data_IF_028139605541
#
_entry.id   IF_028139605541
#
_cell.length_a   1.000
_cell.length_b   1.000
_cell.length_c   1.000
_cell.angle_alpha   90.00
_cell.angle_beta   90.00
_cell.angle_gamma   90.00
#
_symmetry.space_group_name_H-M   'P 1'
#
loop_
_entity.id
_entity.type
_entity.pdbx_description
1 polymer ?
#
# COMPACT_ATOMS: atom_id res chain seq x y z
N UNK A 1 -35.35 -21.47 5.72
CA UNK A 1 -34.76 -20.33 6.43
C UNK A 1 -33.43 -20.05 5.91
N UNK A 2 -32.88 -19.07 5.78
CA UNK A 2 -31.90 -18.30 5.78
C UNK A 2 -30.75 -18.75 6.79
N UNK A 3 -29.59 -19.13 6.71
CA UNK A 3 -28.52 -18.95 7.99
C UNK A 3 -28.16 -17.72 8.56
N UNK A 4 -28.42 -17.04 9.64
CA UNK A 4 -28.09 -16.16 10.34
C UNK A 4 -26.52 -15.84 9.69
N UNK A 5 -25.91 -14.63 8.54
CA UNK A 5 -24.67 -14.22 8.30
C UNK A 5 -23.64 -13.69 9.14
N UNK A 6 -24.28 -13.32 10.26
CA UNK A 6 -23.25 -12.63 11.58
C UNK A 6 -23.05 -14.43 12.06
N UNK A 7 -23.26 -15.26 12.08
CA UNK A 7 -23.17 -16.28 12.88
C UNK A 7 -21.72 -17.13 11.85
N UNK A 8 -21.59 -16.64 10.75
CA UNK A 8 -20.49 -17.72 10.05
C UNK A 8 -19.17 -16.90 10.93
N UNK A 9 -18.31 -17.71 11.05
CA UNK A 9 -17.16 -17.96 11.71
C UNK A 9 -15.84 -17.87 10.04
N UNK A 10 -15.21 -16.69 10.02
CA UNK A 10 -14.27 -15.94 9.26
C UNK A 10 -13.14 -16.75 8.98
N UNK A 11 -12.48 -17.07 7.89
CA UNK A 11 -11.02 -17.74 7.65
C UNK A 11 -11.11 -19.26 8.46
N UNK A 12 -12.51 -19.55 8.61
CA UNK A 12 -13.18 -21.27 8.82
C UNK A 12 -12.31 -21.78 8.30
N UNK A 13 -12.00 -22.11 7.10
CA UNK A 13 -11.51 -23.14 5.91
C UNK A 13 -9.86 -22.78 5.72
N UNK A 14 -9.36 -21.40 6.00
CA UNK A 14 -8.31 -20.95 5.91
C UNK A 14 -7.46 -22.02 6.86
N UNK A 15 -7.33 -21.31 8.50
CA UNK A 15 -7.27 -22.38 9.71
C UNK A 15 -7.60 -23.68 9.08
N UNK A 16 -8.53 -24.03 8.91
CA UNK A 16 -8.47 -25.87 8.79
C UNK A 16 -7.33 -26.46 8.17
N UNK A 17 -7.01 -25.89 6.67
CA UNK A 17 -6.58 -26.02 5.72
C UNK A 17 -4.95 -26.25 6.31
N UNK A 18 -4.63 -24.89 6.83
CA UNK A 18 -2.99 -24.96 7.13
C UNK A 18 -2.58 -25.63 8.88
N UNK A 19 -3.31 -26.15 9.23
CA UNK A 19 -3.46 -27.14 10.55
C UNK A 19 -3.87 -28.65 9.85
N UNK A 20 -3.88 -28.75 8.96
CA UNK A 20 -3.88 -30.11 8.11
C UNK A 20 -3.19 -30.60 7.28
N UNK A 21 -2.94 -29.45 6.59
CA UNK A 21 -1.70 -29.86 5.20
C UNK A 21 -0.47 -29.38 5.39
N UNK A 22 0.41 -30.69 5.48
CA UNK A 22 1.89 -30.40 6.23
C UNK A 22 2.75 -29.32 5.05
N UNK A 23 3.92 -28.38 5.26
CA UNK A 23 4.10 -27.30 4.71
C UNK A 23 3.88 -27.74 3.10
N UNK A 24 5.04 -28.80 3.09
CA UNK A 24 5.54 -29.45 1.91
C UNK A 24 4.30 -29.72 1.02
N UNK A 25 3.25 -30.01 1.34
CA UNK A 25 2.03 -30.50 0.48
C UNK A 25 0.90 -29.33 0.04
N UNK A 26 1.62 -27.94 0.22
CA UNK A 26 0.95 -27.32 -0.37
C UNK A 26 0.52 -27.56 -2.16
N UNK A 27 -0.83 -26.77 -2.93
CA UNK A 27 -1.04 -27.45 -4.31
C UNK A 27 -1.37 -25.85 -4.58
N UNK A 28 -2.05 -24.94 -4.30
CA UNK A 28 -2.74 -23.50 -4.25
C UNK A 28 -2.96 -22.53 -2.89
N UNK A 29 -2.65 -21.05 -3.58
CA UNK A 29 -2.38 -20.37 -2.81
C UNK A 29 -2.73 -19.44 -3.28
N UNK A 30 -3.78 -18.03 -2.62
CA UNK A 30 -4.33 -17.06 -3.44
C UNK A 30 -3.62 -15.85 -1.79
N UNK A 31 -2.98 -14.90 -2.57
CA UNK A 31 -2.12 -13.72 -2.01
C UNK A 31 -3.19 -12.20 -2.19
N UNK A 32 -3.15 -11.65 -1.46
CA UNK A 32 -3.14 -10.27 -2.03
C UNK A 32 -1.83 -9.71 -1.25
N UNK A 33 -1.72 -8.31 -1.77
CA UNK A 33 -0.44 -7.55 -1.64
C UNK A 33 -1.19 -6.00 -0.76
N UNK A 34 -0.49 -5.55 0.14
CA UNK A 34 -1.05 -4.45 0.92
C UNK A 34 -0.10 -3.52 0.59
N UNK A 35 -0.45 -3.17 -0.81
CA UNK A 35 -0.08 -2.47 -1.21
C UNK A 35 -0.92 -1.25 -1.99
N UNK A 36 -0.74 0.39 -1.90
CA UNK A 36 -1.95 0.82 -2.51
C UNK A 36 -2.40 0.66 -3.87
N UNK A 37 -1.90 -0.57 -4.71
CA UNK A 37 -3.02 -1.42 -5.80
C UNK A 37 -2.99 -2.60 -5.21
N UNK A 38 -4.56 -3.15 -4.81
CA UNK A 38 -4.42 -4.02 -4.15
C UNK A 38 -4.36 -5.71 -5.28
N UNK A 39 -2.95 -6.19 -5.37
CA UNK A 39 -2.64 -7.00 -6.77
C UNK A 39 -3.14 -8.32 -5.64
N UNK A 40 -3.85 -9.03 -6.49
CA UNK A 40 -4.80 -10.21 -5.98
C UNK A 40 -4.01 -11.53 -7.02
N UNK A 41 -2.97 -12.61 -6.44
CA UNK A 41 -2.50 -13.45 -7.11
C UNK A 41 -3.21 -14.70 -6.57
N UNK A 42 -3.14 -15.87 -7.68
CA UNK A 42 -3.70 -16.82 -7.09
C UNK A 42 -1.98 -17.30 -7.96
N UNK A 43 -1.54 -18.63 -7.25
CA UNK A 43 -0.67 -19.19 -7.34
C UNK A 43 -0.78 -20.48 -7.30
N UNK A 44 -0.79 -21.62 -8.32
CA UNK A 44 -0.53 -22.83 -8.30
C UNK A 44 0.80 -24.10 -8.52
N UNK A 45 0.87 -24.67 -8.01
CA UNK A 45 1.88 -25.43 -8.26
C UNK A 45 1.36 -27.06 -8.68
N UNK A 46 2.70 -27.08 -9.82
CA UNK A 46 2.26 -28.23 -10.40
C UNK A 46 2.22 -29.89 -9.32
N UNK A 47 3.30 -29.69 -8.63
CA UNK A 47 3.49 -30.93 -7.34
C UNK A 47 3.38 -30.10 -5.95
N UNK A 48 3.18 -31.06 -5.46
CA UNK A 48 3.36 -30.34 -3.89
C UNK A 48 4.30 -29.61 -3.65
N UNK A 49 4.11 -28.82 -2.82
CA UNK A 49 5.49 -27.51 -2.75
C UNK A 49 5.26 -27.08 -1.76
N UNK A 50 6.18 -26.36 -1.04
CA UNK A 50 6.91 -25.57 0.58
C UNK A 50 6.10 -24.01 -0.02
N UNK A 51 5.91 -23.12 0.54
CA UNK A 51 5.40 -21.75 0.82
C UNK A 51 6.61 -21.24 -0.23
N UNK A 52 7.75 -21.14 0.78
CA UNK A 52 8.87 -20.93 0.15
C UNK A 52 8.72 -21.03 -1.86
N UNK A 53 8.37 -22.21 -2.72
CA UNK A 53 7.83 -22.27 -3.75
C UNK A 53 6.67 -21.92 -4.56
N UNK A 54 6.19 -21.26 -3.62
CA UNK A 54 5.26 -19.79 -4.15
C UNK A 54 5.80 -18.37 -4.41
N UNK A 55 6.76 -18.43 -3.49
CA UNK A 55 6.94 -16.90 -3.50
C UNK A 55 6.31 -15.76 -2.81
N UNK A 56 5.91 -16.13 -1.65
CA UNK A 56 5.36 -15.08 -0.69
C UNK A 56 6.08 -14.71 -0.04
N UNK A 57 5.94 -13.25 0.31
CA UNK A 57 6.30 -12.30 0.95
C UNK A 57 5.92 -12.27 2.39
N UNK A 58 6.46 -12.67 3.17
CA UNK A 58 5.67 -12.46 4.62
C UNK A 58 5.64 -11.83 5.09
N UNK A 59 6.33 -10.67 4.64
CA UNK A 59 6.32 -8.74 5.45
C UNK A 59 5.08 -8.16 4.60
N UNK A 60 4.69 -8.58 3.35
CA UNK A 60 3.46 -7.53 2.86
C UNK A 60 2.37 -8.26 2.25
N UNK A 61 2.82 -9.58 2.07
CA UNK A 61 1.66 -10.64 1.59
C UNK A 61 0.47 -11.14 2.47
N UNK A 62 -1.02 -10.57 2.30
CA UNK A 62 -2.18 -11.29 2.89
C UNK A 62 -2.27 -12.75 2.59
N UNK A 63 -2.17 -13.45 3.06
CA UNK A 63 -2.76 -14.90 2.43
C UNK A 63 -4.35 -15.03 2.64
N UNK A 64 -4.82 -15.41 1.54
CA UNK A 64 -6.63 -15.21 1.31
C UNK A 64 -6.88 -16.63 1.30
N UNK A 65 -6.07 -17.13 0.33
CA UNK A 65 -6.32 -19.01 0.64
C UNK A 65 -5.14 -19.74 0.31
N UNK A 66 -5.78 -21.16 1.14
CA UNK A 66 -4.73 -22.31 1.04
C UNK A 66 -5.36 -23.76 0.28
N UNK A 67 -4.69 -24.77 -0.23
CA UNK A 67 -5.16 -25.42 -0.71
C UNK A 67 -4.22 -26.33 -0.72
N UNK A 68 -4.33 -27.43 -0.49
CA UNK A 68 -3.34 -28.75 -0.78
C UNK A 68 -4.00 -30.37 -0.16
N UNK A 69 -2.99 -31.03 0.04
CA UNK A 69 -3.70 -32.75 0.38
C UNK A 69 -3.00 -32.77 1.43
N UNK A 70 -4.12 -32.81 2.88
CA UNK A 70 -4.09 -32.89 4.37
C UNK A 70 -3.54 -34.13 4.40
N UNK A 71 -2.53 -34.35 6.01
CA UNK A 71 -1.44 -34.91 6.15
C UNK A 71 -2.45 -36.46 6.45
N UNK A 72 -3.73 -36.39 6.97
CA UNK A 72 -4.74 -37.18 7.34
C UNK A 72 -5.46 -37.51 6.14
N UNK A 73 -5.34 -38.23 5.24
CA UNK A 73 -5.80 -38.22 3.98
C UNK A 73 -7.51 -39.38 4.30
N UNK A 74 -7.45 -39.56 5.94
CA UNK A 74 -9.06 -40.20 5.85
C UNK A 74 -9.92 -38.68 6.31
N UNK A 75 -9.60 -37.64 6.49
CA UNK A 75 -10.06 -36.28 6.41
C UNK A 75 -10.18 -35.79 4.84
N UNK A 76 -9.85 -35.71 4.35
CA UNK A 76 -10.04 -35.42 2.98
C UNK A 76 -8.62 -36.34 1.93
N UNK A 77 -9.02 -36.57 0.69
CA UNK A 77 -8.46 -36.83 0.05
C UNK A 77 -7.81 -35.11 -0.68
N UNK A 78 -8.13 -33.91 -1.03
CA UNK A 78 -7.94 -32.79 -0.89
C UNK A 78 -8.62 -31.43 -0.38
N UNK A 79 -8.65 -30.90 0.08
CA UNK A 79 -9.19 -29.31 0.55
C UNK A 79 -8.41 -27.95 0.21
N UNK A 80 -9.23 -26.98 0.05
CA UNK A 80 -9.23 -25.28 -0.49
C UNK A 80 -10.05 -24.95 1.33
N UNK A 81 -9.34 -24.08 1.50
CA UNK A 81 -9.86 -23.07 2.59
C UNK A 81 -9.60 -21.20 2.42
N UNK A 82 -10.64 -20.62 2.28
CA UNK A 82 -10.61 -19.33 2.81
C UNK A 82 -11.72 -19.17 4.02
N UNK A 83 -12.97 -18.39 3.92
CA UNK A 83 -13.83 -18.38 4.92
C UNK A 83 -14.72 -19.70 5.24
N UNK A 84 -14.82 -20.47 3.65
CA UNK A 84 -15.49 -21.36 3.83
C UNK A 84 -14.32 -22.39 3.54
N UNK A 85 -14.57 -23.64 3.90
CA UNK A 85 -13.93 -24.87 3.79
C UNK A 85 -14.51 -25.76 2.17
N UNK A 86 -13.71 -26.31 1.59
CA UNK A 86 -13.75 -27.05 0.35
C UNK A 86 -13.10 -28.37 0.55
N UNK A 87 -13.37 -29.33 0.18
CA UNK A 87 -12.90 -30.59 1.00
C UNK A 87 -13.34 -31.64 -0.39
N UNK A 88 -12.81 -32.74 -0.88
CA UNK A 88 -13.09 -33.63 -1.25
C UNK A 88 -12.79 -34.80 -0.42
N UNK A 89 -13.82 -36.01 -0.08
CA UNK A 89 -13.53 -37.15 0.59
C UNK A 89 -14.46 -37.55 -0.11
N UNK A 90 -14.48 -39.29 0.30
CA UNK A 90 -15.55 -40.41 0.17
C UNK A 90 -16.12 -40.34 1.73
N UNK A 91 -17.26 -39.95 1.01
CA UNK A 91 -18.41 -40.05 2.85
C UNK A 91 -19.67 -40.05 2.94
N UNK A 92 -20.55 -40.73 3.71
CA UNK A 92 -21.67 -41.51 3.67
C UNK A 92 -22.77 -40.02 4.49
N UNK A 93 -24.34 -40.30 4.72
CA UNK A 93 -24.27 -39.24 4.94
C UNK A 93 -24.53 -39.14 6.86
N UNK A 94 -24.21 -40.63 7.27
CA UNK A 94 -23.81 -40.83 8.99
C UNK A 94 -22.28 -40.44 8.83
N UNK A 95 -21.47 -39.85 7.75
CA UNK A 95 -20.10 -39.65 8.33
C UNK A 95 -20.22 -38.08 8.22
N UNK A 96 -20.69 -37.18 8.13
CA UNK A 96 -21.02 -35.46 7.93
C UNK A 96 -20.99 -34.98 9.91
N UNK A 97 -21.80 -35.66 9.95
CA UNK A 97 -21.89 -35.04 11.58
C UNK A 97 -20.09 -35.25 12.32
N UNK A 98 -19.01 -36.63 11.67
CA UNK A 98 -17.71 -36.59 12.00
C UNK A 98 -17.17 -35.90 11.33
N UNK A 99 -17.06 -35.56 10.41
CA UNK A 99 -16.13 -34.46 9.45
C UNK A 99 -16.39 -33.05 10.30
N UNK A 100 -17.52 -32.67 10.36
CA UNK A 100 -17.95 -31.19 10.88
C UNK A 100 -17.05 -30.79 12.17
N UNK A 101 -16.83 -32.35 13.05
CA UNK A 101 -16.62 -32.18 14.17
C UNK A 101 -15.17 -32.04 14.50
N UNK A 102 -14.14 -32.79 13.16
CA UNK A 102 -12.86 -32.77 12.77
C UNK A 102 -12.45 -31.58 12.65
N UNK A 103 -12.98 -30.82 11.79
CA UNK A 103 -13.31 -29.46 11.00
C UNK A 103 -13.14 -28.71 12.11
N UNK A 104 -13.77 -28.13 12.91
CA UNK A 104 -13.89 -27.71 14.03
C UNK A 104 -12.92 -27.71 14.95
N UNK A 105 -12.40 -28.69 15.51
CA UNK A 105 -11.36 -29.21 16.49
C UNK A 105 -9.92 -28.95 15.09
N UNK A 106 -9.61 -28.95 14.08
CA UNK A 106 -8.36 -28.34 13.42
C UNK A 106 -8.83 -26.69 13.48
N UNK A 107 -10.24 -26.47 13.44
CA UNK A 107 -10.21 -24.79 13.42
C UNK A 107 -9.68 -24.00 14.58
N UNK A 108 -9.57 -24.77 15.75
CA UNK A 108 -9.34 -24.64 17.41
C UNK A 108 -7.89 -24.59 17.45
N UNK A 109 -7.21 -25.68 16.36
CA UNK A 109 -5.89 -25.85 16.45
C UNK A 109 -4.86 -24.63 16.17
N UNK A 110 -3.60 -24.85 17.10
CA UNK A 110 -2.77 -23.99 16.73
C UNK A 110 -1.71 -23.91 16.07
N UNK A 111 -1.58 -25.91 15.56
CA UNK A 111 -0.11 -26.13 14.98
C UNK A 111 0.44 -25.43 13.90
N UNK A 112 -0.86 -24.50 13.04
CA UNK A 112 -0.37 -23.88 11.62
C UNK A 112 0.37 -22.86 12.10
N UNK A 113 0.75 -22.63 13.30
CA UNK A 113 1.19 -20.77 13.55
C UNK A 113 2.95 -21.80 13.99
N UNK A 114 2.90 -22.86 13.68
CA UNK A 114 4.18 -23.07 13.80
C UNK A 114 5.21 -22.73 12.16
N UNK A 115 4.40 -22.78 11.39
CA UNK A 115 4.89 -22.21 9.86
C UNK A 115 3.71 -21.11 9.29
N UNK A 116 2.86 -20.90 9.73
CA UNK A 116 1.94 -20.12 9.14
C UNK A 116 1.36 -18.67 10.09
N UNK A 117 2.25 -18.75 11.09
CA UNK A 117 2.11 -17.48 12.28
C UNK A 117 1.40 -15.98 11.56
N UNK A 118 2.36 -15.45 10.32
CA UNK A 118 2.42 -14.51 9.80
C UNK A 118 0.83 -14.23 9.07
N UNK A 119 -0.07 -15.20 8.97
CA UNK A 119 -1.72 -14.92 8.32
C UNK A 119 -2.40 -14.26 9.81
N UNK A 120 -1.65 -14.68 10.58
CA UNK A 120 -2.51 -13.76 11.85
C UNK A 120 -2.14 -12.22 11.86
N UNK A 121 -1.60 -11.69 11.45
CA UNK A 121 -0.75 -10.61 11.84
C UNK A 121 -1.52 -9.33 10.84
N UNK A 122 -2.68 -9.99 10.29
CA UNK A 122 -3.67 -8.50 9.68
C UNK A 122 -4.35 -9.30 9.01
N UNK A 123 -5.85 -9.12 9.65
CA UNK A 123 -7.01 -9.87 9.70
C UNK A 123 -7.80 -8.77 9.07
N UNK A 124 -8.65 -8.84 8.00
CA UNK A 124 -9.52 -8.23 7.71
C UNK A 124 -10.81 -8.69 8.87
N UNK A 125 -11.45 -7.23 8.57
CA UNK A 125 -12.67 -7.31 9.72
C UNK A 125 -13.94 -7.72 8.87
N UNK A 126 -15.08 -8.20 9.36
CA UNK A 126 -15.56 -8.67 8.63
C UNK A 126 -16.80 -9.19 9.39
N UNK A 127 -17.13 -9.02 10.78
CA UNK A 127 -18.12 -9.01 11.45
C UNK A 127 -18.77 -7.85 10.89
N UNK A 128 -20.34 -7.94 10.86
CA UNK A 128 -20.91 -6.75 10.73
C UNK A 128 -21.21 -5.64 11.82
N UNK A 129 -21.64 -6.26 13.03
CA UNK A 129 -21.55 -5.03 13.91
C UNK A 129 -20.55 -4.37 14.29
N UNK A 130 -19.17 -4.85 14.25
CA UNK A 130 -18.28 -4.63 14.32
C UNK A 130 -17.87 -3.48 13.45
N UNK A 131 -17.63 -3.87 12.21
CA UNK A 131 -17.65 -3.37 10.93
C UNK A 131 -18.79 -1.88 10.76
N UNK A 132 -20.18 -2.01 11.41
CA UNK A 132 -20.78 -0.85 11.60
C UNK A 132 -20.14 0.18 12.42
N UNK A 133 -19.79 -0.18 13.78
CA UNK A 133 -19.11 0.14 14.84
C UNK A 133 -17.93 0.99 14.11
N UNK A 134 -17.26 0.36 13.46
CA UNK A 134 -16.07 1.29 12.94
C UNK A 134 -16.01 2.38 11.72
N UNK A 135 -17.64 1.85 10.77
CA UNK A 135 -17.86 2.42 9.97
C UNK A 135 -18.58 4.43 10.57
N UNK A 136 -19.25 3.99 12.01
CA UNK A 136 -19.67 5.23 12.73
C UNK A 136 -18.77 6.14 13.53
N UNK A 137 -17.53 5.26 13.35
CA UNK A 137 -16.05 6.13 13.65
C UNK A 137 -15.50 6.98 13.03
N UNK A 138 -15.64 6.44 11.24
CA UNK A 138 -15.12 7.77 10.09
C UNK A 138 -16.25 7.94 9.59
N UNK A 139 -17.79 8.22 9.87
CA UNK A 139 -18.82 9.08 10.00
C UNK A 139 -18.45 10.24 10.99
N UNK A 140 -18.29 9.76 12.06
CA UNK A 140 -18.10 11.17 13.39
C UNK A 140 -16.45 11.70 12.69
N UNK A 141 -15.80 11.48 12.03
CA UNK A 141 -14.69 12.16 11.58
C UNK A 141 -14.69 12.87 10.68
N UNK A 142 -15.44 12.78 9.54
CA UNK A 142 -16.14 13.50 8.63
C UNK A 142 -17.29 14.82 9.24
N UNK A 143 -18.30 14.26 9.77
CA UNK A 143 -18.54 15.26 11.00
C UNK A 143 -17.64 16.12 12.11
N UNK A 144 -16.95 15.99 12.57
CA UNK A 144 -16.04 16.93 13.21
C UNK A 144 -15.43 17.16 12.25
N UNK A 145 -14.68 17.45 10.88
CA UNK A 145 -14.24 18.34 9.88
C UNK A 145 -15.38 18.92 9.24
N UNK A 146 -16.93 18.38 9.02
CA UNK A 146 -17.87 19.78 8.87
C UNK A 146 -17.85 20.80 9.78
N UNK A 147 -17.54 20.20 11.59
CA UNK A 147 -17.55 21.15 12.33
C UNK A 147 -16.74 22.19 12.28
N UNK A 148 -15.45 21.84 11.40
CA UNK A 148 -13.90 22.50 12.30
C UNK A 148 -12.96 21.67 12.97
N UNK A 149 -13.55 20.35 13.63
CA UNK A 149 -12.63 19.89 14.25
C UNK A 149 -11.63 19.05 13.69
N UNK A 150 -10.65 18.80 14.30
CA UNK A 150 -9.47 17.88 13.96
C UNK A 150 -9.24 16.60 13.99
N UNK A 151 -9.13 15.92 12.63
CA UNK A 151 -9.20 14.80 11.97
C UNK A 151 -7.86 14.13 11.42
N UNK A 152 -7.85 13.04 12.01
CA UNK A 152 -6.71 12.10 10.89
C UNK A 152 -6.98 11.29 9.81
N UNK A 153 -8.56 11.34 9.16
CA UNK A 153 -9.12 10.88 8.01
C UNK A 153 -8.29 12.00 7.06
N UNK A 154 -8.12 10.79 6.15
CA UNK A 154 -7.65 11.13 4.89
C UNK A 154 -8.23 10.49 3.57
N UNK A 155 -7.55 10.77 2.06
CA UNK A 155 -8.06 10.21 1.12
C UNK A 155 -6.90 9.87 0.07
N UNK A 156 -6.94 9.02 -0.29
CA UNK A 156 -5.83 8.39 -1.09
C UNK A 156 -6.55 7.53 -2.08
N UNK A 157 -6.25 7.57 -3.36
CA UNK A 157 -6.84 6.41 -4.28
C UNK A 157 -6.49 5.10 -4.13
N UNK A 158 -7.47 4.05 -4.37
CA UNK A 158 -7.21 2.57 -4.30
C UNK A 158 -6.54 1.87 -5.32
N UNK A 159 -6.29 2.78 -6.46
CA UNK A 159 -5.54 2.42 -7.65
C UNK A 159 -5.07 2.93 -8.55
N UNK A 160 -3.80 2.39 -9.24
CA UNK A 160 -3.55 3.10 -10.24
C UNK A 160 -3.57 3.86 -11.42
N UNK A 161 -4.01 5.05 -11.30
CA UNK A 161 -4.64 6.05 -12.24
C UNK A 161 -3.77 5.79 -13.82
N UNK A 162 -4.29 5.27 -14.85
CA UNK A 162 -3.54 5.37 -15.79
C UNK A 162 -2.76 7.23 -15.96
N UNK A 163 -1.16 7.42 -16.15
CA UNK A 163 -0.71 8.57 -16.75
C UNK A 163 -1.01 9.40 -17.48
N UNK A 164 -1.73 9.33 -18.55
CA UNK A 164 -2.33 9.70 -19.62
C UNK A 164 -4.08 9.87 -19.25
N UNK A 165 -4.22 9.62 -18.15
CA UNK A 165 -5.79 9.93 -17.72
C UNK A 165 -5.82 11.48 -17.15
N UNK A 166 -6.88 12.07 -17.38
CA UNK A 166 -7.09 13.44 -16.95
C UNK A 166 -7.16 13.21 -15.66
N UNK A 167 -5.99 14.15 -14.53
CA UNK A 167 -5.47 14.27 -13.35
C UNK A 167 -6.78 15.14 -12.33
N UNK A 168 -7.73 14.78 -12.94
CA UNK A 168 -9.04 16.39 -12.07
C UNK A 168 -9.75 15.38 -11.90
N UNK A 169 -10.38 15.31 -10.52
CA UNK A 169 -11.34 14.67 -9.47
C UNK A 169 -12.49 15.72 -9.57
N UNK A 170 -13.50 15.37 -9.50
CA UNK A 170 -14.94 16.16 -8.86
C UNK A 170 -15.19 15.53 -7.18
N UNK A 171 -16.17 15.47 -6.58
CA UNK A 171 -17.29 14.94 -5.62
C UNK A 171 -18.53 15.01 -6.19
N UNK A 172 -19.18 13.67 -6.18
CA UNK A 172 -20.59 14.06 -6.88
C UNK A 172 -21.60 12.94 -5.67
N UNK A 173 -22.31 13.26 -5.33
CA UNK A 173 -23.10 12.43 -4.49
C UNK A 173 -24.31 13.66 -4.33
N UNK A 174 -25.09 12.81 -2.71
CA UNK A 174 -26.15 13.49 -2.16
C UNK A 174 -25.23 14.79 -1.56
N UNK A 175 -25.93 15.91 -0.77
CA UNK A 175 -25.62 17.03 0.08
C UNK A 175 -24.08 17.68 -0.84
N UNK A 176 -23.87 17.22 -2.08
CA UNK A 176 -23.36 17.90 -2.85
C UNK A 176 -23.99 19.00 -3.75
N UNK A 177 -23.50 20.10 -4.66
CA UNK A 177 -24.25 21.20 -5.89
C UNK A 177 -24.43 20.13 -6.57
N UNK A 178 -25.14 20.17 -7.56
CA UNK A 178 -25.85 19.99 -8.68
C UNK A 178 -25.05 20.77 -9.60
N UNK A 179 -24.44 20.58 -11.13
CA UNK A 179 -23.99 21.12 -12.24
C UNK A 179 -22.57 21.27 -12.23
N UNK A 180 -21.75 21.94 -12.87
CA UNK A 180 -20.50 22.02 -13.10
C UNK A 180 -19.55 21.79 -11.41
N UNK A 181 -18.78 21.07 -12.09
CA UNK A 181 -17.71 20.83 -10.64
C UNK A 181 -16.85 21.55 -10.46
N UNK A 182 -15.92 22.21 -9.40
CA UNK A 182 -14.71 22.54 -9.61
C UNK A 182 -13.80 21.25 -9.66
N UNK A 183 -12.74 21.20 -10.45
CA UNK A 183 -11.71 19.90 -10.43
C UNK A 183 -10.44 20.30 -9.87
N UNK A 184 -9.90 19.41 -9.18
CA UNK A 184 -8.97 19.22 -8.42
C UNK A 184 -7.99 17.91 -8.68
N UNK A 185 -6.62 18.32 -8.28
CA UNK A 185 -5.81 17.42 -9.06
C UNK A 185 -4.91 16.08 -8.38
N UNK A 186 -5.30 16.42 -7.19
CA UNK A 186 -5.34 15.41 -6.37
C UNK A 186 -6.77 14.96 -5.31
N UNK A 187 -7.06 13.92 -4.84
CA UNK A 187 -7.41 14.15 -3.73
C UNK A 187 -7.35 14.29 -1.93
N UNK A 188 -8.13 15.03 -1.73
CA UNK A 188 -7.65 15.84 -0.39
C UNK A 188 -8.86 15.81 0.55
N UNK A 189 -8.75 15.09 2.21
CA UNK A 189 -10.05 15.00 2.59
C UNK A 189 -10.78 16.78 2.82
N UNK A 190 -10.47 17.78 2.63
CA UNK A 190 -10.20 18.55 2.98
C UNK A 190 -10.66 19.49 1.76
N UNK A 191 -10.40 19.12 0.71
CA UNK A 191 -11.45 19.57 -0.74
C UNK A 191 -12.96 18.33 -0.77
N UNK A 192 -13.42 17.44 -0.15
CA UNK A 192 -14.45 16.96 -0.14
C UNK A 192 -15.08 17.52 1.10
N UNK A 193 -14.53 17.84 1.82
CA UNK A 193 -15.99 18.62 3.08
C UNK A 193 -15.58 19.85 2.15
N UNK A 194 -15.29 20.23 1.77
CA UNK A 194 -14.98 22.14 1.70
C UNK A 194 -16.71 22.03 0.21
N UNK A 195 -16.45 21.22 -0.42
CA UNK A 195 -17.24 20.84 -1.51
C UNK A 195 -18.83 20.56 -0.74
N UNK A 196 -18.53 19.29 0.28
CA UNK A 196 -19.98 19.42 1.03
C UNK A 196 -20.46 20.10 1.75
N UNK A 197 -19.78 21.23 2.82
CA UNK A 197 -19.98 22.55 3.19
C UNK A 197 -20.66 23.71 2.10
N UNK A 198 -19.78 23.24 0.89
CA UNK A 198 -20.78 24.20 -0.49
C UNK A 198 -22.13 24.05 -0.89
N UNK A 199 -22.40 22.68 -0.39
CA UNK A 199 -23.91 22.27 -0.75
C UNK A 199 -25.06 22.11 0.74
N UNK A 200 -25.10 20.63 0.98
CA UNK A 200 -26.56 20.95 1.59
C UNK A 200 -25.78 19.57 2.69
N UNK A 201 -24.81 20.11 4.18
CA UNK A 201 -24.31 18.39 4.34
C UNK A 201 -25.45 17.91 5.21
N UNK A 202 -26.47 18.83 5.60
CA UNK A 202 -27.21 17.99 6.54
C UNK A 202 -28.07 16.60 5.65
N UNK A 203 -28.01 17.11 4.20
CA UNK A 203 -28.50 15.80 3.46
C UNK A 203 -27.77 14.16 3.91
N UNK A 204 -26.69 14.35 4.05
CA UNK A 204 -26.23 13.12 4.53
C UNK A 204 -26.10 12.72 6.18
N UNK A 205 -27.09 11.65 5.97
CA UNK A 205 -27.57 11.11 7.48
C UNK A 205 -26.41 9.99 8.13
N UNK A 206 -26.09 9.76 7.08
CA UNK A 206 -24.63 8.57 7.89
C UNK A 206 -23.97 8.17 6.87
N UNK A 207 -23.10 6.92 7.21
CA UNK A 207 -21.95 6.25 6.75
C UNK A 207 -22.61 5.45 5.23
N UNK A 208 -24.05 4.70 5.47
CA UNK A 208 -24.69 3.94 4.59
C UNK A 208 -25.09 4.51 3.56
N UNK A 209 -25.62 5.78 3.21
CA UNK A 209 -25.81 6.98 2.40
C UNK A 209 -24.98 7.25 1.65
N UNK A 210 -23.57 7.37 2.50
CA UNK A 210 -22.14 7.97 1.93
C UNK A 210 -21.59 6.71 1.33
N UNK A 211 -21.71 6.13 1.54
CA UNK A 211 -20.93 4.52 0.89
C UNK A 211 -22.15 4.28 -0.64
N UNK A 212 -23.22 4.24 -0.32
CA UNK A 212 -24.12 4.53 -1.14
C UNK A 212 -23.92 5.49 -2.52
N UNK A 213 -23.85 6.79 -2.23
CA UNK A 213 -23.92 8.10 -2.92
C UNK A 213 -22.83 8.68 -3.54
N UNK A 214 -21.99 8.71 -2.72
CA UNK A 214 -20.87 9.63 -2.39
C UNK A 214 -19.37 8.78 -4.03
N UNK A 215 -19.25 9.51 -4.81
CA UNK A 215 -18.25 9.44 -5.53
C UNK A 215 -17.07 10.04 -5.99
N UNK A 216 -15.94 9.52 -5.70
CA UNK A 216 -14.64 10.62 -7.31
C UNK A 216 -14.84 10.42 -8.25
N UNK A 217 -14.92 11.14 -9.20
CA UNK A 217 -15.24 11.03 -10.65
C UNK A 217 -13.97 11.44 -11.25
N UNK A 218 -13.25 11.60 -12.46
CA UNK A 218 -12.55 11.94 -13.17
C UNK A 218 -13.44 13.07 -14.21
N UNK A 219 -12.93 14.32 -13.88
CA UNK A 219 -13.71 15.49 -14.82
C UNK A 219 -13.01 15.93 -15.75
N UNK A 220 -13.99 15.30 -17.25
CA UNK A 220 -13.27 16.01 -18.44
C UNK A 220 -14.09 17.41 -19.38
N UNK A 221 -14.01 18.00 -19.14
CA UNK A 221 -14.75 19.25 -20.02
C UNK A 221 -16.14 20.05 -18.84
N UNK A 222 -15.54 19.71 -17.59
CA UNK A 222 -16.46 20.04 -16.35
C UNK A 222 -17.51 19.40 -16.27
N UNK A 223 -17.46 18.21 -16.46
CA UNK A 223 -18.32 16.86 -16.02
C UNK A 223 -17.86 15.81 -15.92
N UNK A 224 -17.93 14.77 -14.70
CA UNK A 224 -17.85 14.01 -14.29
C UNK A 224 -17.89 12.34 -14.76
N UNK A 225 -17.17 11.94 -15.52
CA UNK A 225 -17.07 10.70 -16.58
C UNK A 225 -17.34 9.57 -15.05
N UNK A 226 -19.18 8.83 -14.95
CA UNK A 226 -19.37 7.52 -14.28
C UNK A 226 -18.63 6.53 -14.97
N UNK A 227 -18.29 5.98 -15.96
CA UNK A 227 -17.74 5.62 -16.39
C UNK A 227 -16.52 4.84 -15.74
N UNK A 228 -15.79 6.38 -14.98
CA UNK A 228 -14.24 6.15 -14.71
C UNK A 228 -14.80 6.71 -12.70
N UNK A 229 -15.84 5.87 -12.00
CA UNK A 229 -16.06 6.26 -10.52
C UNK A 229 -14.94 5.73 -9.69
N UNK A 230 -15.31 6.43 -8.40
CA UNK A 230 -14.77 5.34 -7.01
C UNK A 230 -15.58 5.79 -6.20
N UNK A 231 -16.02 5.07 -5.22
CA UNK A 231 -16.79 5.41 -4.45
C UNK A 231 -15.69 6.02 -3.26
N UNK A 232 -16.10 7.29 -2.47
CA UNK A 232 -15.49 8.08 -1.61
C UNK A 232 -14.76 7.60 -0.30
N UNK A 233 -15.79 6.12 -0.03
CA UNK A 233 -15.41 5.56 1.01
C UNK A 233 -14.47 4.52 0.80
N UNK A 234 -14.25 3.99 -0.85
CA UNK A 234 -12.74 3.24 -1.06
C UNK A 234 -11.73 4.04 -0.74
N UNK A 235 -11.78 5.65 -1.28
CA UNK A 235 -10.98 6.22 -1.00
C UNK A 235 -10.09 6.95 0.68
N UNK A 236 -11.07 6.37 1.08
CA UNK A 236 -11.00 6.35 3.24
C UNK A 236 -9.66 6.43 3.51
N UNK A 237 -8.39 6.47 4.00
CA UNK A 237 -7.61 5.93 5.06
C UNK A 237 -8.12 6.66 6.23
N UNK A 238 -8.21 5.18 7.74
CA UNK A 238 -8.39 5.94 8.76
C UNK A 238 -7.63 4.62 9.73
N UNK A 239 -7.02 5.20 10.53
CA UNK A 239 -6.64 4.49 11.73
C UNK A 239 -6.96 4.59 13.23
N UNK A 240 -7.41 3.35 13.39
CA UNK A 240 -8.24 3.71 15.08
C UNK A 240 -7.91 3.08 16.09
N UNK A 241 -7.55 2.76 17.00
CA UNK A 241 -7.53 1.70 18.29
C UNK A 241 -9.20 1.91 18.67
N UNK A 242 -9.39 0.82 18.85
CA UNK A 242 -10.82 0.55 19.32
C UNK A 242 -10.64 -0.37 20.29
N UNK A 243 -11.31 -0.80 21.68
CA UNK A 243 -11.08 -1.72 22.47
C UNK A 243 -9.63 -2.75 22.75
N UNK A 244 -8.51 -1.64 22.69
CA UNK A 244 -7.43 -2.00 22.28
C UNK A 244 -6.75 -3.03 21.13
N UNK A 245 -7.17 -2.70 20.05
CA UNK A 245 -7.16 -3.56 19.24
C UNK A 245 -6.94 -2.11 18.14
N UNK A 246 -6.28 -2.50 16.90
CA UNK A 246 -5.86 -1.61 16.40
C UNK A 246 -6.21 -1.44 14.89
N UNK A 247 -7.33 -1.23 14.11
CA UNK A 247 -8.31 -1.24 13.04
C UNK A 247 -7.66 -0.04 12.00
N UNK A 248 -7.48 -0.71 10.22
CA UNK A 248 -6.83 0.16 9.42
C UNK A 248 -8.02 0.36 8.65
N UNK A 249 -8.63 1.12 8.03
CA UNK A 249 -9.67 1.50 7.04
C UNK A 249 -8.12 1.69 5.83
N UNK A 250 -8.85 1.09 4.14
CA UNK A 250 -7.71 0.98 3.80
C UNK A 250 -8.43 0.39 2.08
N UNK A 251 -8.49 1.27 0.87
CA UNK A 251 -9.30 0.67 -0.14
C UNK A 251 -10.63 -0.29 0.01
N UNK A 252 -11.71 0.65 1.23
CA UNK A 252 -12.62 0.18 1.19
C UNK A 252 -12.95 -1.17 2.38
N UNK A 253 -11.43 -1.73 2.56
CA UNK A 253 -12.17 -2.65 3.43
C UNK A 253 -11.21 -2.67 4.89
N UNK A 254 -11.80 -2.56 5.93
CA UNK A 254 -11.12 -2.69 7.65
C UNK A 254 -10.53 -4.15 7.82
N UNK A 255 -8.93 -3.81 8.41
CA UNK A 255 -8.56 -4.71 8.67
C UNK A 255 -8.28 -4.58 10.15
N UNK A 256 -7.75 -5.19 10.80
CA UNK A 256 -7.23 -5.89 12.23
C UNK A 256 -5.93 -6.52 12.24
N UNK A 257 -5.10 -5.18 13.21
CA UNK A 257 -3.77 -5.51 13.26
C UNK A 257 -3.25 -5.98 14.45
N UNK A 258 -2.39 -7.34 14.34
CA UNK A 258 -1.74 -7.75 15.47
C UNK A 258 -1.00 -7.15 16.20
N UNK A 259 -0.78 -6.77 17.46
CA UNK A 259 -0.41 -6.20 18.21
C UNK A 259 1.09 -5.64 18.23
N UNK A 260 1.80 -7.03 18.12
CA UNK A 260 3.05 -7.20 18.07
C UNK A 260 3.49 -6.92 16.73
N UNK A 261 3.15 -7.27 15.65
CA UNK A 261 3.12 -6.95 14.03
C UNK A 261 3.43 -5.11 14.00
N UNK A 262 2.19 -4.90 14.46
CA UNK A 262 1.97 -3.30 14.71
C UNK A 262 3.09 -2.61 15.09
N UNK A 263 3.83 -3.17 16.73
CA UNK A 263 4.88 -2.31 17.07
C UNK A 263 6.10 -2.99 16.46
N UNK A 264 6.35 -3.90 16.09
CA UNK A 264 7.51 -4.46 15.03
C UNK A 264 7.50 -3.63 13.72
N UNK A 265 6.90 -3.33 13.26
CA UNK A 265 6.27 -2.27 11.46
C UNK A 265 7.02 -1.03 12.17
N UNK A 266 5.97 -0.22 13.55
CA UNK A 266 6.27 1.08 14.10
C UNK A 266 7.98 1.04 14.33
N UNK A 267 8.65 -0.03 14.80
CA UNK A 267 10.12 -0.02 15.03
C UNK A 267 11.20 -0.40 13.80
N UNK A 268 10.44 -1.06 12.66
CA UNK A 268 11.58 -0.83 11.34
C UNK A 268 11.16 -0.08 10.94
N UNK A 269 10.23 1.21 11.14
CA UNK A 269 10.11 2.40 10.41
C UNK A 269 10.72 3.27 11.36
N UNK A 270 10.78 3.21 12.39
CA UNK A 270 11.63 4.45 13.22
C UNK A 270 13.14 4.36 13.05
N UNK A 271 13.22 3.04 12.63
CA UNK A 271 14.91 2.68 12.29
C UNK A 271 14.97 3.34 10.69
N UNK A 272 14.28 3.48 10.22
CA UNK A 272 14.73 3.88 8.83
C UNK A 272 14.13 5.80 9.09
N UNK A 273 14.18 6.30 10.00
CA UNK A 273 13.64 7.69 10.01
C UNK A 273 15.13 8.33 10.00
N UNK A 274 15.33 8.70 9.06
CA UNK A 274 16.82 10.40 8.83
C UNK A 274 16.79 10.93 10.06
N UNK A 275 18.00 10.63 10.49
CA UNK A 275 18.31 11.81 12.03
C UNK A 275 18.29 13.55 11.95
N UNK A 276 18.36 13.46 9.90
CA UNK A 276 18.55 14.88 10.07
C UNK A 276 17.34 15.17 8.24
N UNK A 277 16.39 14.87 8.49
CA UNK A 277 15.24 15.03 7.09
C UNK A 277 16.70 16.37 6.26
N UNK A 278 16.21 16.04 4.69
CA UNK A 278 16.78 16.60 3.63
C UNK A 278 15.84 18.40 4.19
N UNK A 279 15.07 18.25 3.81
CA UNK A 279 14.45 19.98 4.79
C UNK A 279 13.18 19.33 5.85
N UNK A 280 13.52 20.05 7.03
CA UNK A 280 12.34 20.21 8.22
C UNK A 280 11.05 20.57 8.03
N UNK A 281 11.49 21.20 6.76
CA UNK A 281 9.64 22.35 6.43
C UNK A 281 9.92 22.54 5.10
N UNK A 282 8.83 22.68 4.67
CA UNK A 282 8.47 23.30 3.44
C UNK A 282 7.36 24.23 2.98
N UNK A 283 6.64 24.94 2.29
CA UNK A 283 5.51 25.83 1.68
C UNK A 283 5.48 25.24 0.39
N UNK A 284 6.28 24.44 -0.29
CA UNK A 284 5.86 23.49 -1.37
C UNK A 284 4.45 23.37 -1.55
N UNK A 285 3.64 23.45 -2.62
CA UNK A 285 2.40 23.24 -2.72
C UNK A 285 2.16 21.53 -2.46
N UNK A 286 3.29 20.89 -3.69
CA UNK A 286 3.34 19.57 -4.30
C UNK A 286 4.73 19.34 -4.52
N UNK A 287 4.80 18.41 -5.26
CA UNK A 287 6.20 17.33 -5.28
C UNK A 287 6.90 18.04 -6.15
N UNK A 288 6.12 19.05 -7.57
CA UNK A 288 7.09 19.75 -8.01
C UNK A 288 7.35 20.64 -7.96
N UNK A 289 6.85 21.63 -7.20
CA UNK A 289 7.48 22.43 -6.50
C UNK A 289 8.55 22.10 -5.61
N UNK A 290 8.00 21.58 -4.46
CA UNK A 290 9.55 20.32 -3.89
C UNK A 290 10.70 20.43 -4.57
N UNK A 291 10.85 19.80 -5.91
CA UNK A 291 11.68 19.65 -6.94
C UNK A 291 12.61 21.03 -7.20
N UNK A 292 11.60 21.77 -7.47
CA UNK A 292 12.08 23.13 -8.11
C UNK A 292 13.32 24.04 -6.78
N UNK A 293 12.20 24.05 -5.54
CA UNK A 293 12.66 24.18 -4.22
C UNK A 293 14.26 23.76 -4.14
N UNK A 294 14.92 22.10 -4.36
CA UNK A 294 15.80 21.50 -4.09
C UNK A 294 16.79 21.39 -4.83
N UNK A 295 16.26 21.89 -6.18
CA UNK A 295 16.68 22.04 -7.48
C UNK A 295 17.95 23.54 -7.52
N UNK A 296 18.11 24.41 -6.27
CA UNK A 296 18.81 25.65 -6.11
C UNK A 296 20.19 24.80 -5.42
N UNK A 297 19.57 24.10 -4.82
CA UNK A 297 20.89 23.25 -4.22
C UNK A 297 22.46 22.85 -5.13
N UNK A 298 23.16 23.34 -4.84
CA UNK A 298 24.62 22.93 -5.67
C UNK A 298 25.29 21.59 -5.66
N UNK A 299 24.72 21.31 -4.10
CA UNK A 299 25.01 19.54 -4.19
C UNK A 299 23.98 18.22 -4.73
N UNK A 300 22.76 18.98 -5.52
CA UNK A 300 22.07 18.16 -5.85
C UNK A 300 21.94 18.23 -7.16
N UNK A 301 21.95 17.19 -8.13
CA UNK A 301 21.44 17.23 -9.35
C UNK A 301 20.01 16.67 -9.84
N UNK A 302 19.46 17.59 -10.53
CA UNK A 302 18.07 17.07 -10.96
C UNK A 302 18.28 15.94 -12.31
N UNK A 303 17.36 15.08 -11.12
CA UNK A 303 17.43 13.69 -12.77
C UNK A 303 15.76 13.33 -12.54
N UNK A 304 14.83 14.18 -12.04
CA UNK A 304 13.22 14.26 -12.23
C UNK A 304 13.05 13.65 -13.84
N UNK A 305 12.07 13.32 -14.02
CA UNK A 305 11.90 12.60 -15.24
C UNK A 305 12.97 12.15 -16.66
N UNK A 306 14.15 12.20 -15.74
CA UNK A 306 14.84 11.24 -16.64
C UNK A 306 14.49 9.39 -16.84
N UNK A 307 14.52 9.28 -18.16
CA UNK A 307 13.99 7.73 -18.67
C UNK A 307 15.14 7.51 -18.81
N UNK A 308 15.73 6.47 -18.19
CA UNK A 308 16.59 5.47 -18.38
C UNK A 308 16.17 3.97 -18.99
N UNK A 309 16.61 3.36 -19.76
CA UNK A 309 15.22 1.74 -19.71
C UNK A 309 17.14 0.98 -20.17
N UNK A 310 16.74 -0.14 -18.70
CA UNK A 310 17.61 -1.31 -18.61
C UNK A 310 17.79 -1.68 -20.22
N UNK A 311 18.45 -3.10 -20.26
CA UNK A 311 18.68 -4.34 -21.36
C UNK A 311 17.66 -5.02 -21.50
N UNK A 312 17.00 -5.04 -22.65
CA UNK A 312 15.82 -5.91 -22.85
C UNK A 312 14.36 -5.64 -22.48
N UNK A 313 14.57 -4.08 -21.37
CA UNK A 313 13.20 -3.54 -21.62
C UNK A 313 13.00 -2.11 -22.55
N UNK A 314 13.30 -2.07 -23.75
CA UNK A 314 13.69 -1.12 -24.33
C UNK A 314 11.69 -0.10 -24.24
N UNK A 315 11.55 1.14 -23.77
CA UNK A 315 10.37 1.86 -22.92
C UNK A 315 9.93 0.98 -21.86
N UNK A 316 10.51 0.84 -21.17
CA UNK A 316 10.43 0.85 -19.87
C UNK A 316 10.72 2.48 -18.88
N UNK A 317 11.30 3.05 -19.52
CA UNK A 317 11.67 4.57 -19.11
C UNK A 317 11.27 4.79 -18.02
N UNK A 318 12.26 3.85 -16.91
CA UNK A 318 12.58 3.98 -15.64
C UNK A 318 13.29 5.03 -15.03
N UNK A 319 12.81 5.94 -14.13
CA UNK A 319 13.27 7.34 -13.63
C UNK A 319 13.98 6.52 -12.25
N UNK A 320 15.84 6.76 -12.13
CA UNK A 320 16.87 6.26 -11.39
C UNK A 320 16.08 7.52 -10.21
N UNK A 321 15.85 8.76 -10.08
CA UNK A 321 16.24 9.44 -8.73
C UNK A 321 15.17 10.62 -9.00
N UNK A 322 14.86 11.45 -8.83
CA UNK A 322 14.43 12.86 -8.00
C UNK A 322 15.56 13.73 -8.78
N UNK A 323 16.40 13.18 -7.54
CA UNK A 323 17.99 13.86 -7.05
C UNK A 323 18.86 12.55 -7.44
N UNK A 324 20.39 13.34 -7.82
CA UNK A 324 21.40 12.64 -7.25
C UNK A 324 22.24 13.42 -6.17
N UNK A 325 22.36 12.91 -4.93
CA UNK A 325 23.81 14.05 -4.32
C UNK A 325 24.81 13.95 -4.42
N UNK A 326 25.79 14.62 -4.01
CA UNK A 326 27.25 15.22 -3.77
C UNK A 326 27.80 13.24 -2.83
N UNK A 327 26.79 13.06 -1.74
CA UNK A 327 27.27 12.11 -1.13
C UNK A 327 26.95 10.79 -1.78
N UNK A 328 26.45 10.59 -2.58
CA UNK A 328 25.93 9.26 -3.44
C UNK A 328 24.77 8.68 -3.16
N UNK A 329 23.74 9.73 -2.71
CA UNK A 329 22.42 9.59 -2.79
C UNK A 329 21.50 9.44 -3.74
N UNK A 330 20.51 8.95 -3.81
CA UNK A 330 19.49 8.66 -5.00
C UNK A 330 18.30 8.92 -3.88
N UNK A 331 17.57 9.99 -4.20
CA UNK A 331 17.16 10.95 -3.23
C UNK A 331 15.24 10.85 -4.78
N UNK A 332 14.55 10.18 -3.63
CA UNK A 332 13.00 10.01 -4.21
C UNK A 332 11.99 10.73 -3.58
N UNK A 333 11.28 11.67 -4.31
CA UNK A 333 10.59 12.65 -3.45
C UNK A 333 8.90 12.03 -3.95
N UNK A 334 8.15 12.44 -3.01
CA UNK A 334 6.57 12.47 -2.98
C UNK A 334 6.05 13.21 -2.22
N UNK A 335 4.96 13.99 -2.71
CA UNK A 335 3.64 14.34 -1.90
C UNK A 335 2.93 13.21 -1.29
N UNK A 336 2.82 12.88 -0.24
CA UNK A 336 2.33 11.96 0.62
C UNK A 336 0.70 12.24 1.31
N UNK A 337 0.12 13.60 0.40
CA UNK A 337 -1.15 13.89 0.73
C UNK A 337 -1.40 13.82 -0.70
N UNK A 338 -0.67 13.38 -1.78
CA UNK A 338 -1.35 13.92 -3.42
C UNK A 338 -2.08 12.05 -3.26
N UNK A 339 -2.65 12.25 -4.45
CA UNK A 339 -3.61 11.21 -5.11
C UNK A 339 -2.97 9.73 -5.63
N UNK A 340 -1.76 10.22 -5.61
CA UNK A 340 -0.82 9.10 -5.90
C UNK A 340 -0.13 8.46 -4.25
N UNK A 341 -0.39 6.99 -4.59
CA UNK A 341 0.16 6.46 -3.17
C UNK A 341 1.52 6.59 -3.04
N UNK A 342 1.56 6.58 -1.98
CA UNK A 342 3.39 6.95 -1.45
C UNK A 342 3.83 4.65 -1.78
N UNK A 343 3.91 4.17 -1.87
CA UNK A 343 4.01 2.75 -2.36
C UNK A 343 4.39 2.99 -3.68
N UNK A 344 4.13 3.22 -4.41
CA UNK A 344 4.87 3.60 -6.05
C UNK A 344 6.02 4.01 -6.23
N UNK A 345 6.25 5.11 -4.89
CA UNK A 345 7.97 5.65 -5.08
C UNK A 345 8.89 4.54 -4.48
N UNK A 346 8.08 3.91 -3.32
CA UNK A 346 8.93 2.92 -2.48
C UNK A 346 9.37 1.67 -4.23
N UNK A 347 8.55 1.39 -4.79
CA UNK A 347 8.84 0.79 -5.92
C UNK A 347 9.57 1.09 -7.25
N UNK A 348 9.57 2.85 -7.50
CA UNK A 348 10.50 3.53 -8.14
C UNK A 348 12.31 2.96 -7.58
N UNK A 349 12.02 3.44 -6.01
CA UNK A 349 13.52 3.26 -5.66
C UNK A 349 14.04 1.77 -6.12
N UNK A 350 13.18 1.17 -5.64
CA UNK A 350 13.55 -1.17 -5.81
C UNK A 350 13.96 -1.09 -7.10
N UNK A 351 13.00 -0.47 -7.78
CA UNK A 351 13.79 -0.69 -9.49
C UNK A 351 14.73 -0.55 -9.48
N UNK A 352 15.18 0.95 -9.28
CA UNK A 352 16.20 1.83 -9.99
C UNK A 352 17.49 1.47 -9.12
N UNK A 353 17.25 0.92 -7.93
CA UNK A 353 18.36 0.41 -7.08
C UNK A 353 18.73 -1.03 -7.57
N UNK A 354 17.55 -1.87 -8.41
CA UNK A 354 18.44 -3.17 -9.09
C UNK A 354 18.67 -2.90 -9.99
N UNK A 355 18.38 -1.92 -11.14
CA UNK A 355 18.65 -1.72 -12.41
C UNK A 355 20.15 -1.43 -12.71
N UNK A 356 20.29 -0.58 -11.49
CA UNK A 356 21.60 0.32 -11.03
C UNK A 356 22.58 -0.81 -10.74
N UNK A 357 22.62 -2.08 -10.05
CA UNK A 357 23.10 -2.61 -9.34
C UNK A 357 23.57 -4.10 -10.79
N UNK A 358 22.64 -4.48 -11.57
CA UNK A 358 22.17 -5.47 -12.23
C UNK A 358 22.74 -4.87 -13.91
N UNK A 359 22.71 -3.91 -14.11
CA UNK A 359 22.08 -3.58 -15.75
C UNK A 359 23.38 -2.36 -16.20
N UNK A 360 24.30 -2.80 -17.04
CA UNK A 360 24.93 -1.60 -17.43
C UNK A 360 24.23 -1.20 -18.65
N UNK A 361 23.38 -0.94 -18.99
CA UNK A 361 22.81 -0.45 -20.09
C UNK A 361 22.21 0.89 -19.25
N UNK A 362 21.12 0.93 -18.18
CA UNK A 362 20.46 1.44 -17.32
C UNK A 362 21.86 2.46 -16.74
N UNK A 363 22.80 1.95 -16.30
CA UNK A 363 24.02 2.64 -15.24
C UNK A 363 24.65 3.65 -16.64
N UNK A 364 24.82 3.34 -18.04
CA UNK A 364 25.08 4.37 -19.33
C UNK A 364 24.81 5.40 -19.31
N UNK A 365 22.89 4.54 -19.55
CA UNK A 365 22.01 5.81 -19.81
C UNK A 365 21.66 6.92 -18.53
N UNK A 366 21.63 6.26 -17.50
CA UNK A 366 21.78 7.20 -15.77
C UNK A 366 23.09 8.27 -16.01
N UNK A 367 24.48 7.85 -16.35
CA UNK A 367 25.44 8.38 -16.55
C UNK A 367 25.57 9.86 -17.65
N UNK A 368 24.96 9.18 -18.92
CA UNK A 368 24.58 10.21 -19.86
C UNK A 368 23.77 11.40 -19.27
N UNK A 369 22.31 10.97 -19.28
CA UNK A 369 21.76 12.07 -18.35
C UNK A 369 22.40 12.88 -17.35
N UNK A 370 23.06 12.13 -16.24
CA UNK A 370 23.76 13.15 -15.47
C UNK A 370 24.53 14.02 -16.22
N UNK A 371 25.51 13.42 -17.28
CA UNK A 371 26.62 14.54 -17.66
C UNK A 371 25.98 15.62 -18.47
N UNK A 372 24.68 15.29 -19.19
CA UNK A 372 23.71 16.88 -20.06
C UNK A 372 22.89 17.64 -18.83
N UNK A 373 22.46 16.96 -17.87
CA UNK A 373 21.58 17.94 -16.93
C UNK A 373 22.77 18.70 -16.08
N UNK A 374 23.99 18.07 -15.88
CA UNK A 374 24.84 18.84 -15.15
C UNK A 374 25.92 19.52 -15.55
N UNK A 375 25.72 20.21 -16.87
CA UNK A 375 26.19 20.59 -18.38
C UNK A 375 24.79 22.00 -18.26
N UNK A 376 23.48 21.37 -18.29
CA UNK A 376 22.81 22.87 -18.42
C UNK A 376 22.51 22.91 -17.29
N UNK A 377 23.22 22.52 -16.01
CA UNK A 377 22.28 23.10 -14.77
C UNK A 377 23.49 23.86 -14.17
N UNK A 378 24.68 24.30 -15.30
CA UNK A 378 26.06 24.74 -14.33
C UNK A 378 26.54 24.42 -13.70
N UNK A 379 26.54 22.69 -13.14
CA UNK A 379 26.98 21.84 -12.37
C UNK A 379 28.01 21.07 -12.80
N UNK A 380 29.40 20.52 -11.99
CA UNK A 380 29.95 19.80 -12.77
C UNK A 380 30.74 18.54 -11.36
N UNK A 381 30.87 17.30 -11.94
CA UNK A 381 31.54 16.40 -11.10
C UNK A 381 30.45 15.36 -10.72
N UNK A 382 29.26 15.41 -11.09
CA UNK A 382 28.41 14.27 -10.80
C UNK A 382 28.80 13.11 -11.58
N UNK A 383 29.08 13.15 -12.50
CA UNK A 383 28.84 11.92 -13.39
C UNK A 383 30.08 10.87 -12.96
N UNK A 384 31.36 11.87 -11.94
CA UNK A 384 32.30 10.93 -11.43
C UNK A 384 31.63 10.13 -10.00
N UNK A 385 30.25 10.36 -10.03
CA UNK A 385 29.72 9.92 -8.48
C UNK A 385 29.18 8.34 -9.30
N UNK A 386 28.83 8.25 -10.41
CA UNK A 386 28.37 6.89 -10.90
C UNK A 386 29.26 6.19 -11.95
N UNK A 387 29.43 5.19 -12.09
CA UNK A 387 30.32 4.23 -12.92
C UNK A 387 30.37 4.30 -14.08
N UNK A 388 31.16 4.04 -14.65
CA UNK A 388 31.63 4.18 -16.19
C UNK A 388 30.52 3.44 -16.81
N UNK A 389 30.15 2.60 -16.23
CA UNK A 389 29.13 0.90 -16.96
C UNK A 389 29.79 0.15 -16.92
N UNK A 390 31.31 0.12 -16.94
CA UNK A 390 31.73 -1.50 -17.39
C UNK A 390 32.12 -2.20 -15.61
N UNK A 391 32.40 -1.08 -14.72
CA UNK A 391 32.59 -1.66 -13.24
C UNK A 391 31.20 -1.31 -12.55
N UNK A 392 31.32 -3.09 -11.68
CA UNK A 392 29.77 -3.08 -10.89
C UNK A 392 30.10 -2.30 -10.01
N UNK A 393 29.27 -1.19 -9.55
CA UNK A 393 28.99 -0.43 -8.48
C UNK A 393 29.02 -1.24 -7.39
N UNK A 394 29.43 -0.92 -5.78
CA UNK A 394 29.94 -1.15 -4.66
C UNK A 394 28.34 -0.49 -4.05
N UNK A 395 26.99 -1.45 -3.78
CA UNK A 395 25.93 -1.02 -3.64
C UNK A 395 26.39 -0.28 -2.21
N UNK A 396 26.71 -0.57 -1.38
CA UNK A 396 26.88 0.29 0.23
C UNK A 396 27.50 1.29 0.03
N UNK A 397 27.74 1.96 -1.03
CA UNK A 397 28.88 3.67 -1.33
C UNK A 397 27.70 4.50 -1.88
N UNK A 398 26.29 4.01 -1.88
CA UNK A 398 24.99 4.61 -1.91
C UNK A 398 24.24 4.03 -0.97
N UNK A 399 23.34 5.90 -0.85
CA UNK A 399 22.04 5.72 -0.02
C UNK A 399 20.85 5.97 -1.00
N UNK A 400 19.72 4.97 -0.71
CA UNK A 400 18.19 5.10 -1.46
C UNK A 400 17.55 6.30 -0.05
N UNK A 401 17.22 7.23 -0.41
CA UNK A 401 16.47 8.35 0.28
C UNK A 401 14.89 8.64 -0.18
N UNK A 402 14.65 8.17 0.48
CA UNK A 402 12.89 8.82 0.69
C UNK A 402 12.41 9.78 0.91
N UNK A 403 12.36 11.29 0.59
CA UNK A 403 11.63 12.15 0.93
C UNK A 403 9.96 12.34 0.69
N UNK A 404 9.61 12.37 1.85
CA UNK A 404 8.25 12.66 1.96
C UNK A 404 7.64 13.61 2.74
N UNK A 405 6.96 14.49 1.76
CA UNK A 405 6.44 15.86 2.14
C UNK A 405 5.00 15.63 2.45
N UNK A 406 4.87 16.14 3.67
CA UNK A 406 3.23 15.62 4.68
C UNK A 406 3.36 16.41 5.67
N UNK A 407 1.75 17.10 6.21
CA UNK A 407 1.52 17.58 6.99
C UNK A 407 1.41 16.68 8.21
N UNK A 408 1.37 17.38 9.10
CA UNK A 408 1.59 16.38 10.49
C UNK A 408 -0.02 16.04 10.97
N UNK A 409 -0.27 14.91 11.37
CA UNK A 409 -1.22 14.62 12.13
C UNK A 409 -1.88 15.24 13.27
N UNK A 410 -3.38 15.59 12.74
CA UNK A 410 -4.02 16.73 12.92
C UNK A 410 -4.16 16.40 14.88
N UNK A 411 -4.45 15.43 15.18
CA UNK A 411 -4.47 14.78 16.43
C UNK A 411 -2.99 14.92 17.33
N UNK A 412 -2.41 14.15 16.64
CA UNK A 412 -1.26 13.27 17.49
C UNK A 412 -0.14 14.99 17.45
N UNK A 413 -0.30 15.68 16.50
CA UNK A 413 0.84 16.78 15.93
C UNK A 413 1.83 16.21 15.33
N UNK A 414 2.13 14.74 15.36
CA UNK A 414 2.94 14.05 14.87
C UNK A 414 3.24 13.89 13.24
N UNK A 415 4.26 13.87 12.99
CA UNK A 415 4.48 13.95 11.70
C UNK A 415 4.87 12.20 11.12
N UNK A 416 4.76 11.74 10.50
CA UNK A 416 4.53 10.60 9.91
C UNK A 416 4.01 9.71 8.87
N UNK A 417 3.69 8.62 8.68
CA UNK A 417 3.22 7.50 7.21
C UNK A 417 2.10 6.41 7.96
N UNK A 418 0.83 6.64 7.20
CA UNK A 418 0.09 5.75 7.01
C UNK A 418 0.82 3.98 7.52
N UNK A 419 -0.01 3.22 8.28
CA UNK A 419 0.15 2.30 8.31
C UNK A 419 0.61 1.46 7.81
N UNK A 420 -0.38 0.94 6.20
CA UNK A 420 0.06 0.45 5.45
C UNK A 420 1.08 0.92 4.62
N UNK A 421 1.41 2.03 4.45
CA UNK A 421 2.66 2.65 3.95
C UNK A 421 3.98 2.57 4.47
N UNK A 422 3.56 2.19 5.87
CA UNK A 422 4.87 1.54 6.29
C UNK A 422 4.90 0.46 6.51
N UNK A 423 3.80 -0.57 6.27
CA UNK A 423 4.18 -2.32 5.60
C UNK A 423 4.71 -2.23 4.37
N UNK A 424 4.52 -1.52 3.07
CA UNK A 424 5.20 -1.48 2.43
C UNK A 424 6.52 -1.40 2.04
N UNK A 425 6.69 0.03 2.92
CA UNK A 425 8.15 0.69 2.96
C UNK A 425 8.91 -0.41 3.26
N UNK A 426 8.74 -1.75 4.19
CA UNK A 426 9.18 -2.34 4.95
C UNK A 426 9.80 -3.39 4.08
N UNK A 427 8.79 -3.72 3.39
CA UNK A 427 9.12 -5.12 2.35
C UNK A 427 10.34 -4.41 1.40
N UNK A 428 10.07 -2.97 0.53
CA UNK A 428 11.01 -2.53 -0.40
C UNK A 428 12.05 -1.79 0.51
N UNK A 429 12.42 -1.82 1.54
CA UNK A 429 14.09 -1.34 2.27
C UNK A 429 14.41 -2.22 2.19
N UNK A 430 13.82 -3.51 2.93
CA UNK A 430 13.93 -4.97 3.02
C UNK A 430 14.71 -5.49 1.68
N UNK A 431 14.60 -4.94 0.98
CA UNK A 431 14.74 -5.64 -0.51
C UNK A 431 16.09 -4.39 -0.96
N UNK A 432 16.02 -3.68 -1.31
CA UNK A 432 17.04 -2.62 -1.17
C UNK A 432 18.41 -3.30 -0.17
N UNK A 433 18.07 -2.83 0.90
CA UNK A 433 19.23 -3.23 1.84
C UNK A 433 20.32 -4.52 1.67
N UNK A 434 19.25 -5.64 0.93
CA UNK A 434 19.95 -7.32 0.50
C UNK A 434 20.66 -6.94 -0.46
N UNK A 435 20.56 -5.78 -1.15
CA UNK A 435 21.45 -5.48 -2.20
C UNK A 435 22.56 -4.82 -1.78
N UNK A 436 22.88 -4.17 -0.32
CA UNK A 436 24.05 -3.51 0.19
C UNK A 436 23.89 -2.17 0.34
N UNK A 437 22.84 -1.51 -0.25
CA UNK A 437 22.36 0.01 -0.28
C UNK A 437 22.27 0.21 1.84
N UNK A 438 22.45 1.85 1.90
CA UNK A 438 21.14 2.34 2.60
C UNK A 438 20.23 2.64 2.28
N UNK A 439 19.29 2.90 3.49
CA UNK A 439 17.50 3.33 3.36
C UNK A 439 17.65 3.94 4.19
N UNK A 440 16.98 5.44 4.12
CA UNK A 440 16.85 6.26 4.81
C UNK A 440 14.94 7.38 4.73
N UNK A 441 14.83 7.65 5.28
CA UNK A 441 13.13 7.86 4.97
C UNK A 441 13.06 9.29 5.77
N UNK A 442 13.60 10.69 4.62
CA UNK A 442 13.34 12.17 5.43
C UNK A 442 11.81 12.67 4.90
N UNK A 443 11.16 13.11 5.98
CA UNK A 443 10.27 13.24 6.39
C UNK A 443 9.78 15.07 6.45
N UNK A 444 8.88 15.39 5.40
CA UNK A 444 9.26 17.14 5.39
C UNK A 444 7.86 17.75 5.72
N UNK A 445 8.15 18.36 6.91
CA UNK A 445 6.23 19.36 6.83
C UNK A 445 6.49 19.62 6.05
N UNK A 446 4.70 20.10 5.86
CA UNK A 446 4.39 20.97 5.05
C UNK A 446 3.78 22.16 6.17
N UNK A 447 4.07 23.08 5.23
CA UNK A 447 3.86 24.38 6.48
C UNK A 447 2.10 25.19 5.77
#
# INVERSE_FOLDING_TARGET
MALDPDAFVRNFGLRVTLNCVARGALRNLDVATLDSTTIQKRIQASRKSDLQGFGIDYQNDLLRLAGGVPTDTAFASSLEGKDALSLTSKLSAKDIKGKCKKALQLFNATDYQKDYAFIDQIVPVRDRLLLAELDDLVFAEVQNLIKGQPSDLHMTLPEIIDPEEGRDFGYFGIGFKSGVKPSYSELAIEDYIAELLAGRPADLPGMAELKASHEVRIVVDGRGDKKKRRRVYDCFVYEVTLRKSTYVLFSGEWYCIESNFFSDVEKDYQALLAGVPLLATTSSINEQELIAELDKDGDLLNLDKVKASPSGAAGANLEPCDFLSRRKEFIHLKDGHGSAPISHLWSQGVVSAESFVRDEVFRKSMRDACIKRQKAAGKAGFEGLLPDGRSKPTPSDYKVIYGIMRHPYQRSKKLGLPFFSKVSLRAAASRIQLMGYVVEVHLIAKQ
#
